data_IF_749424653950
#
_entry.id   IF_749424653950
#
_cell.length_a   1.000
_cell.length_b   1.000
_cell.length_c   1.000
_cell.angle_alpha   90.00
_cell.angle_beta   90.00
_cell.angle_gamma   90.00
#
_symmetry.space_group_name_H-M   'P 1'
#
loop_
_entity.id
_entity.type
_entity.pdbx_description
1 polymer ?
#
# COMPACT_ATOMS: atom_id res chain seq x y z
N UNK A 1 -9.68 -14.14 23.02
CA UNK A 1 -9.43 -14.65 21.13
C UNK A 1 -10.84 -14.54 20.32
N UNK A 2 -10.56 -14.02 19.06
CA UNK A 2 -9.38 -13.24 18.45
C UNK A 2 -9.75 -12.85 17.57
N UNK A 3 -8.75 -11.46 17.95
CA UNK A 3 -9.09 -9.97 16.82
C UNK A 3 -8.49 -9.90 15.17
N UNK A 4 -8.42 -11.10 15.03
CA UNK A 4 -8.19 -11.43 13.40
C UNK A 4 -8.63 -12.69 12.31
N UNK A 5 -9.84 -12.68 12.91
CA UNK A 5 -10.59 -14.15 12.05
C UNK A 5 -10.29 -13.95 11.10
N UNK A 6 -9.04 -14.61 10.44
CA UNK A 6 -8.89 -15.33 8.94
C UNK A 6 -10.19 -15.63 8.00
N UNK A 7 -11.23 -15.93 8.75
CA UNK A 7 -12.36 -15.91 7.75
C UNK A 7 -12.77 -14.47 7.66
N UNK A 8 -12.48 -13.69 7.70
CA UNK A 8 -13.37 -12.42 7.39
C UNK A 8 -12.29 -11.75 6.04
N UNK A 9 -10.96 -12.22 5.99
CA UNK A 9 -10.63 -11.73 4.98
C UNK A 9 -10.67 -12.55 3.45
N UNK A 10 -10.58 -12.04 2.46
CA UNK A 10 -10.47 -12.09 0.98
C UNK A 10 -9.35 -11.51 0.66
N UNK A 11 -8.15 -12.86 0.68
CA UNK A 11 -7.13 -12.41 0.08
C UNK A 11 -7.10 -12.25 -1.34
N UNK A 12 -6.04 -11.52 -1.94
CA UNK A 12 -5.76 -11.39 -3.26
C UNK A 12 -5.28 -12.58 -3.73
N UNK A 13 -5.59 -12.87 -5.31
CA UNK A 13 -4.94 -14.31 -5.97
C UNK A 13 -3.80 -13.21 -6.38
N UNK A 14 -3.51 -11.86 -6.98
CA UNK A 14 -2.36 -11.08 -7.66
C UNK A 14 -2.05 -10.18 -6.36
N UNK A 15 -0.47 -9.92 -6.18
CA UNK A 15 -0.27 -9.03 -5.72
C UNK A 15 0.85 -8.28 -6.45
N UNK A 16 0.92 -6.93 -6.51
CA UNK A 16 1.52 -5.56 -7.38
C UNK A 16 1.38 -4.70 -6.55
N UNK A 17 2.55 -3.95 -6.90
CA UNK A 17 2.66 -2.58 -6.47
C UNK A 17 2.20 -1.59 -7.28
N UNK A 18 1.03 -0.76 -6.75
CA UNK A 18 0.63 0.02 -8.09
C UNK A 18 1.49 1.32 -8.33
N UNK A 19 1.89 1.21 -9.31
CA UNK A 19 2.77 3.20 -9.91
C UNK A 19 1.10 3.75 -10.26
N UNK A 20 1.03 4.80 -9.70
CA UNK A 20 0.27 5.76 -10.62
C UNK A 20 0.65 6.81 -11.31
N UNK A 21 0.96 6.57 -12.60
CA UNK A 21 1.53 7.93 -13.39
C UNK A 21 0.61 8.55 -13.57
N UNK A 22 0.59 9.97 -13.51
CA UNK A 22 -0.22 10.96 -14.05
C UNK A 22 0.18 11.18 -15.36
N UNK A 23 -0.64 11.79 -15.90
CA UNK A 23 -0.85 11.71 -17.41
C UNK A 23 -0.29 13.41 -17.63
N UNK A 24 0.31 14.40 -17.04
CA UNK A 24 0.77 15.56 -17.20
C UNK A 24 2.16 15.84 -16.74
N UNK A 25 2.69 16.85 -17.71
CA UNK A 25 4.50 16.52 -18.07
C UNK A 25 4.87 16.95 -16.30
N UNK A 26 5.62 16.78 -15.85
CA UNK A 26 6.84 15.69 -16.95
C UNK A 26 6.55 14.09 -16.54
N UNK A 27 5.47 13.71 -16.16
CA UNK A 27 5.00 12.77 -15.80
C UNK A 27 4.72 11.33 -16.95
N UNK A 28 4.25 12.73 -17.62
CA UNK A 28 3.09 12.01 -19.18
C UNK A 28 4.28 11.32 -20.09
N UNK A 29 5.57 11.89 -20.57
CA UNK A 29 6.74 11.64 -21.10
C UNK A 29 7.40 10.21 -20.67
N UNK A 30 7.58 10.65 -19.34
CA UNK A 30 8.05 9.63 -18.63
C UNK A 30 7.20 7.91 -18.70
N UNK A 31 6.10 8.23 -18.51
CA UNK A 31 5.27 7.19 -18.65
C UNK A 31 5.45 6.35 -20.06
N UNK A 32 5.57 7.26 -21.24
CA UNK A 32 6.17 7.11 -22.57
C UNK A 32 7.40 6.36 -22.55
N UNK A 33 8.47 6.77 -22.15
CA UNK A 33 9.57 6.17 -21.92
C UNK A 33 9.54 4.39 -21.48
N UNK A 34 8.78 4.06 -20.15
CA UNK A 34 8.47 3.39 -19.61
C UNK A 34 7.84 2.29 -20.78
N UNK A 35 6.61 2.90 -21.34
CA UNK A 35 6.12 2.12 -22.86
C UNK A 35 7.06 1.54 -23.22
N UNK A 36 7.58 2.35 -24.05
CA UNK A 36 8.50 2.30 -25.18
C UNK A 36 9.59 1.13 -24.65
N UNK A 37 10.11 1.39 -23.43
CA UNK A 37 11.26 0.38 -22.95
C UNK A 37 10.41 -1.30 -23.01
N UNK A 38 9.43 -1.06 -22.71
CA UNK A 38 8.20 -2.49 -22.22
C UNK A 38 8.35 -3.23 -23.68
N UNK A 39 7.97 -2.09 -24.51
CA UNK A 39 7.27 -2.37 -26.30
C UNK A 39 8.91 -2.78 -27.27
N UNK A 40 9.62 -2.54 -26.76
CA UNK A 40 11.04 -2.92 -27.24
C UNK A 40 11.35 -4.73 -26.54
N UNK A 41 10.67 -5.04 -25.69
CA UNK A 41 10.76 -6.28 -24.96
C UNK A 41 11.69 -6.19 -23.88
N UNK A 42 11.92 -5.24 -23.35
CA UNK A 42 13.45 -5.00 -22.67
C UNK A 42 12.90 -5.36 -21.02
N UNK A 43 13.38 -6.50 -20.34
CA UNK A 43 12.81 -6.93 -19.18
C UNK A 43 13.22 -5.85 -17.57
N UNK A 44 12.24 -5.53 -17.41
CA UNK A 44 12.14 -4.39 -16.37
C UNK A 44 12.06 -4.98 -15.02
N UNK A 45 13.40 -5.53 -14.17
CA UNK A 45 12.88 -5.94 -12.90
C UNK A 45 13.04 -4.96 -11.75
N UNK A 46 12.66 -4.60 -10.95
CA UNK A 46 12.03 -4.20 -9.45
C UNK A 46 12.76 -5.18 -8.93
N UNK A 47 13.75 -4.48 -7.58
CA UNK A 47 13.20 -5.20 -6.30
C UNK A 47 12.37 -4.22 -4.97
N UNK A 48 12.12 -5.09 -4.32
CA UNK A 48 11.06 -4.32 -3.46
C UNK A 48 11.22 -4.80 -1.86
N UNK A 49 11.49 -4.55 -0.86
CA UNK A 49 11.26 -4.76 0.02
C UNK A 49 9.83 -4.29 0.92
N UNK A 50 9.64 -5.84 1.71
CA UNK A 50 8.67 -5.08 2.71
C UNK A 50 8.55 -4.10 3.76
N UNK A 51 8.22 -3.39 4.17
CA UNK A 51 8.84 -1.90 5.42
C UNK A 51 7.97 -2.51 6.34
N UNK A 52 6.71 -2.17 6.22
CA UNK A 52 5.58 -2.73 7.36
C UNK A 52 4.14 -3.41 7.17
N UNK A 53 3.85 -3.70 8.01
CA UNK A 53 1.99 -4.32 7.29
C UNK A 53 1.43 -3.66 8.25
N UNK A 54 0.17 -2.90 7.53
CA UNK A 54 -0.70 -2.49 8.13
C UNK A 54 -2.10 -3.16 8.23
N UNK A 55 -2.86 -3.64 9.03
CA UNK A 55 -4.13 -3.87 9.01
C UNK A 55 -4.84 -3.05 9.85
N UNK A 56 -6.07 -2.75 9.09
CA UNK A 56 -7.12 -1.90 9.41
C UNK A 56 -8.28 -2.69 9.44
N UNK A 57 -8.75 -2.77 11.06
CA UNK A 57 -9.65 -3.57 11.32
C UNK A 57 -10.82 -3.88 10.00
N UNK A 58 -11.79 -4.65 9.50
CA UNK A 58 -13.12 -4.40 8.80
C UNK A 58 -12.62 -3.57 8.05
N UNK A 59 -11.64 -3.35 6.89
CA UNK A 59 -11.33 -3.04 5.86
C UNK A 59 -10.43 -3.37 5.63
N UNK A 60 -8.99 -3.63 5.15
CA UNK A 60 -8.01 -4.32 4.63
C UNK A 60 -6.31 -4.67 4.76
N UNK A 61 -5.74 -5.21 4.54
CA UNK A 61 -4.34 -5.41 4.77
C UNK A 61 -3.67 -5.21 4.12
N UNK A 62 -2.81 -4.38 4.01
CA UNK A 62 -1.34 -3.58 3.18
C UNK A 62 0.06 -3.77 3.68
N UNK A 63 1.08 -3.96 2.97
CA UNK A 63 2.48 -4.02 3.26
C UNK A 63 2.66 -2.72 2.36
N UNK A 64 3.63 -1.66 3.22
CA UNK A 64 4.12 -1.11 2.94
C UNK A 64 5.17 -1.16 2.60
N UNK A 65 5.86 -1.05 1.03
CA UNK A 65 7.21 -1.37 0.58
C UNK A 65 8.12 -0.57 0.35
N UNK A 66 9.25 -0.62 0.37
CA UNK A 66 10.29 0.47 -0.22
C UNK A 66 11.15 -0.40 -1.61
N UNK A 67 11.68 0.08 -2.64
CA UNK A 67 11.84 -0.21 -3.61
C UNK A 67 13.56 0.19 -3.86
N UNK A 68 14.31 -1.06 -3.63
CA UNK A 68 15.54 -1.21 -4.27
C UNK A 68 16.41 -0.87 -5.43
N UNK A 69 16.32 0.63 -5.76
CA UNK A 69 16.57 1.68 -6.22
C UNK A 69 16.83 1.14 -7.99
N UNK A 70 16.42 0.80 -8.54
CA UNK A 70 16.42 0.91 -10.23
C UNK A 70 16.10 1.98 -10.53
N UNK A 71 17.02 3.29 -10.73
CA UNK A 71 16.42 4.79 -10.52
C UNK A 71 15.37 5.43 -11.64
N UNK A 72 15.37 4.21 -12.61
CA UNK A 72 13.63 4.37 -12.84
C UNK A 72 12.87 4.18 -12.20
N UNK A 73 12.50 4.11 -10.81
CA UNK A 73 11.36 4.00 -9.85
C UNK A 73 11.63 4.88 -8.94
N UNK A 74 12.33 5.97 -8.61
CA UNK A 74 12.45 7.30 -8.27
C UNK A 74 11.94 8.39 -9.05
N UNK A 75 12.14 7.95 -10.33
CA UNK A 75 11.33 8.76 -11.34
C UNK A 75 9.99 8.33 -11.63
N UNK A 76 9.40 7.01 -10.94
CA UNK A 76 8.49 6.96 -10.67
C UNK A 76 7.31 6.84 -9.56
N UNK A 77 7.99 7.04 -8.68
CA UNK A 77 7.40 7.48 -7.26
C UNK A 77 6.73 8.42 -7.28
N UNK A 78 5.82 8.69 -7.72
CA UNK A 78 4.34 10.33 -7.81
C UNK A 78 3.36 9.83 -6.36
N UNK A 79 4.16 8.41 -5.66
CA UNK A 79 2.92 8.54 -4.57
C UNK A 79 4.44 8.05 -3.36
N UNK A 80 4.11 8.89 -2.55
CA UNK A 80 5.21 9.18 -1.21
C UNK A 80 5.35 7.94 -0.63
N UNK A 81 4.07 6.62 -0.46
CA UNK A 81 4.01 5.47 -0.33
C UNK A 81 3.80 4.44 -1.07
N UNK A 82 4.97 3.84 -1.60
CA UNK A 82 4.63 2.24 -2.33
C UNK A 82 4.12 1.58 -1.42
N UNK A 83 3.50 0.59 -1.98
CA UNK A 83 2.43 -0.85 -1.06
C UNK A 83 1.57 -1.57 -2.06
N UNK A 84 1.39 -3.02 -1.54
CA UNK A 84 1.14 -3.88 -1.41
C UNK A 84 -0.51 -4.14 -1.12
N UNK A 85 -1.60 -3.83 -1.22
CA UNK A 85 -2.79 -4.63 -1.27
C UNK A 85 -2.96 -5.93 -0.95
N UNK A 86 -2.95 -6.54 -0.10
CA UNK A 86 -3.09 -7.81 -0.09
C UNK A 86 -4.10 -8.41 0.43
N UNK A 87 -5.30 -8.24 1.10
CA UNK A 87 -6.30 -8.69 1.43
C UNK A 87 -7.50 -7.49 1.65
N UNK A 88 -8.66 -7.59 1.44
CA UNK A 88 -9.98 -7.00 1.80
C UNK A 88 -10.85 -7.47 2.76
N UNK A 89 -11.69 -6.88 3.52
CA UNK A 89 -12.78 -7.38 4.07
C UNK A 89 -13.86 -8.41 3.50
N UNK A 90 -14.45 -10.28 3.17
CA UNK A 90 -15.10 -10.52 2.76
C UNK A 90 -16.24 -10.12 2.96
N UNK A 91 -16.54 -9.23 3.58
CA UNK A 91 -18.72 -9.37 3.99
C UNK A 91 -18.73 -7.49 3.34
N UNK A 92 -17.27 -6.67 2.89
CA UNK A 92 -17.68 -5.69 3.12
C UNK A 92 -17.00 -5.45 1.04
N UNK A 93 -18.20 -5.33 0.60
CA UNK A 93 -18.20 -4.48 -0.67
C UNK A 93 -18.16 -2.84 0.34
N UNK A 94 -17.15 -2.31 -0.15
CA UNK A 94 -16.76 -1.24 0.58
C UNK A 94 -18.37 -0.49 0.54
N UNK A 95 -19.19 0.04 0.82
CA UNK A 95 -20.31 0.88 0.64
C UNK A 95 -19.54 1.66 0.89
N UNK A 96 -19.50 3.25 -0.72
CA UNK A 96 -19.58 4.31 -0.26
C UNK A 96 -18.48 4.71 0.03
N UNK A 97 -16.82 3.98 0.25
CA UNK A 97 -15.65 4.84 0.89
C UNK A 97 -14.84 4.88 -0.65
N UNK A 98 -14.36 3.83 -1.72
CA UNK A 98 -13.87 4.13 -2.74
C UNK A 98 -14.26 3.41 -3.94
N UNK A 99 -14.63 4.08 -4.92
CA UNK A 99 -15.19 3.13 -6.33
C UNK A 99 -14.67 2.38 -6.53
N UNK A 100 -14.13 1.32 -5.90
CA UNK A 100 -13.63 -0.10 -6.56
C UNK A 100 -12.16 -0.25 -6.90
N UNK A 101 -11.26 0.75 -6.22
CA UNK A 101 -9.52 0.16 -6.42
C UNK A 101 -9.36 0.56 -5.10
N UNK A 102 -9.25 -0.89 -4.37
CA UNK A 102 -8.31 -1.60 -3.31
C UNK A 102 -6.90 -0.71 -3.33
N UNK A 103 -6.26 -0.68 -4.01
CA UNK A 103 -5.06 0.33 -4.11
C UNK A 103 -5.06 1.28 -3.34
N UNK A 104 -5.89 2.11 -4.04
CA UNK A 104 -6.80 3.55 -3.42
C UNK A 104 -6.44 4.04 -2.14
N UNK A 105 -7.36 2.33 -1.71
CA UNK A 105 -8.02 2.65 -0.14
C UNK A 105 -6.77 2.31 0.33
N UNK A 106 -6.21 1.82 -0.08
CA UNK A 106 -4.38 1.55 0.62
C UNK A 106 -3.56 2.71 0.86
N UNK A 107 -3.33 3.00 -0.13
CA UNK A 107 -2.79 4.52 -0.43
C UNK A 107 -3.36 5.34 0.68
N UNK A 108 -4.58 5.98 0.63
CA UNK A 108 -5.13 6.38 1.77
C UNK A 108 -4.94 6.07 3.43
N UNK A 109 -4.86 4.88 3.45
CA UNK A 109 -4.74 4.34 4.89
C UNK A 109 -2.79 4.98 5.47
N UNK A 110 -2.57 4.48 4.02
CA UNK A 110 -0.92 4.64 4.88
C UNK A 110 -0.50 5.98 5.24
N UNK A 111 -1.24 7.15 4.66
CA UNK A 111 -0.87 8.16 4.27
C UNK A 111 -1.57 9.16 5.59
N UNK A 112 -2.83 8.50 6.08
CA UNK A 112 -3.34 8.77 6.93
C UNK A 112 -2.57 8.56 8.23
N UNK A 113 -2.24 7.27 8.15
CA UNK A 113 -1.70 6.31 9.55
C UNK A 113 0.08 6.82 10.10
N UNK A 114 0.87 7.76 8.89
CA UNK A 114 2.00 8.10 9.12
C UNK A 114 2.19 9.05 9.81
N UNK A 115 1.30 9.92 10.22
CA UNK A 115 1.71 10.74 11.25
C UNK A 115 1.87 10.26 12.72
N UNK A 116 1.06 8.69 12.92
CA UNK A 116 0.87 8.17 13.74
C UNK A 116 2.33 7.01 14.02
N UNK A 117 2.75 6.81 12.58
CA UNK A 117 3.73 5.98 12.78
C UNK A 117 5.26 6.69 12.93
N UNK A 118 5.17 7.94 12.90
CA UNK A 118 6.87 8.46 13.02
C UNK A 118 6.75 9.06 14.70
N UNK A 119 5.22 8.94 15.40
CA UNK A 119 5.26 8.64 16.99
C UNK A 119 5.66 7.58 17.32
N UNK A 120 4.98 6.78 16.90
CA UNK A 120 5.52 5.13 17.26
C UNK A 120 6.88 4.56 17.31
N UNK A 121 7.35 5.14 16.55
CA UNK A 121 8.69 4.89 15.80
C UNK A 121 9.75 5.05 16.71
N UNK A 122 9.35 6.20 17.12
CA UNK A 122 10.15 7.19 17.88
C UNK A 122 9.96 6.90 19.71
N UNK A 123 8.58 5.88 19.81
CA UNK A 123 8.52 5.74 20.70
C UNK A 123 8.99 4.29 21.68
N UNK A 124 9.28 3.91 22.84
CA UNK A 124 9.06 2.72 23.26
C UNK A 124 7.80 1.87 23.38
N UNK A 125 8.27 0.64 23.14
CA UNK A 125 7.04 -0.16 23.14
C UNK A 125 6.93 -0.29 24.54
N UNK A 126 7.37 -0.02 26.00
CA UNK A 126 6.36 0.29 27.07
C UNK A 126 5.92 0.89 27.15
N UNK A 127 6.03 2.12 26.36
CA UNK A 127 5.28 3.75 26.43
C UNK A 127 3.63 3.79 25.54
N UNK A 128 3.47 2.74 24.48
CA UNK A 128 2.79 2.64 23.86
C UNK A 128 2.00 1.60 24.56
N UNK A 129 0.52 2.88 24.76
CA UNK A 129 -0.44 2.29 26.01
C UNK A 129 -1.48 1.46 24.32
N UNK A 130 -1.76 -0.14 24.39
CA UNK A 130 -2.39 -0.69 23.77
C UNK A 130 -3.92 -0.85 24.53
N UNK A 131 -4.22 0.37 23.32
CA UNK A 131 -6.08 0.43 23.55
C UNK A 131 -6.76 -1.24 23.20
N UNK A 132 -7.20 -1.65 24.65
CA UNK A 132 -8.02 -2.53 25.06
C UNK A 132 -9.73 -1.74 24.48
N UNK A 133 -10.04 -2.91 23.71
CA UNK A 133 -11.39 -2.53 23.05
C UNK A 133 -12.01 -3.54 23.65
N UNK A 134 -12.07 -3.57 25.41
CA UNK A 134 -12.73 -4.67 25.79
C UNK A 134 -14.32 -4.67 26.33
N UNK A 135 -14.30 -2.80 26.27
CA UNK A 135 -15.34 -2.39 27.13
C UNK A 135 -16.60 -1.31 26.23
N UNK A 136 -17.24 -2.52 24.91
CA UNK A 136 -18.03 -1.87 24.47
C UNK A 136 -18.81 -3.36 24.40
#
# INVERSE_FOLDING_TARGET
MGFLDASQWSMKDELHVTLFLGCREPEGERRKQIGQAIAMGEDMMATVSPKRLLVVPGRLVCAEVEGDDPGFLDDLQTQPHLHITMALESRGESRGLDNGCPAKLSGRFLMGFKEQWEVIEGTRLSDIEAFDFSDN
#
